data_IF_814563886607
#
_entry.id   IF_814563886607
#
_cell.length_a   1.000
_cell.length_b   1.000
_cell.length_c   1.000
_cell.angle_alpha   90.00
_cell.angle_beta   90.00
_cell.angle_gamma   90.00
#
_symmetry.space_group_name_H-M   'P 1'
#
loop_
_entity.id
_entity.type
_entity.pdbx_description
1 polymer ?
#
# COMPACT_ATOMS: atom_id res chain seq x y z
N UNK A 1 8.98 29.48 -14.10
CA UNK A 1 7.88 27.90 -13.41
C UNK A 1 6.88 28.62 -13.73
N UNK A 2 5.98 27.70 -14.25
CA UNK A 2 4.85 28.36 -15.38
C UNK A 2 4.17 27.05 -14.70
N UNK A 3 2.63 27.86 -13.79
CA UNK A 3 1.79 27.23 -13.39
C UNK A 3 1.20 26.61 -14.69
N UNK A 4 1.54 25.30 -14.71
CA UNK A 4 0.12 24.48 -15.59
C UNK A 4 -1.35 23.97 -14.77
N UNK A 5 -2.27 24.36 -15.04
CA UNK A 5 -3.12 24.59 -14.68
C UNK A 5 -3.48 23.26 -15.24
N UNK A 6 -4.38 22.41 -13.80
CA UNK A 6 -5.13 20.94 -14.07
C UNK A 6 -5.95 20.63 -15.33
N UNK A 7 -6.78 22.12 -16.01
CA UNK A 7 -7.53 22.03 -16.94
C UNK A 7 -7.24 21.50 -18.19
N UNK A 8 -6.26 21.61 -18.89
CA UNK A 8 -5.31 21.38 -20.32
C UNK A 8 -5.87 19.62 -20.08
N UNK A 9 -6.16 19.07 -19.09
CA UNK A 9 -5.84 17.50 -19.20
C UNK A 9 -6.93 16.63 -20.03
N UNK A 10 -7.93 16.89 -21.35
CA UNK A 10 -8.79 16.66 -21.65
C UNK A 10 -8.39 16.10 -22.96
N UNK A 11 -7.45 15.89 -23.27
CA UNK A 11 -6.24 15.26 -23.88
C UNK A 11 -6.86 13.66 -23.84
N UNK A 12 -7.01 12.85 -25.27
CA UNK A 12 -7.22 11.35 -24.86
C UNK A 12 -5.63 10.87 -24.50
N UNK A 13 -5.79 10.01 -23.52
CA UNK A 13 -4.69 9.09 -22.83
C UNK A 13 -3.84 8.60 -23.79
N UNK A 14 -2.71 9.18 -24.37
CA UNK A 14 -1.59 8.74 -25.05
C UNK A 14 -1.74 7.26 -25.23
N UNK A 15 -1.94 6.57 -24.56
CA UNK A 15 -1.33 4.96 -24.61
C UNK A 15 -2.72 4.00 -24.48
N UNK A 16 -2.60 2.86 -24.24
CA UNK A 16 -3.76 2.08 -23.89
C UNK A 16 -2.84 0.79 -23.24
N UNK A 17 -4.03 0.25 -22.24
CA UNK A 17 -3.24 -1.16 -21.49
C UNK A 17 -3.46 -2.40 -22.75
N UNK A 18 -2.62 -3.16 -22.76
CA UNK A 18 -2.29 -4.20 -23.48
C UNK A 18 -1.70 -5.56 -23.07
N UNK A 19 -1.43 -6.96 -23.63
CA UNK A 19 -0.78 -8.13 -23.28
C UNK A 19 0.70 -7.55 -24.06
N UNK A 20 1.64 -8.36 -22.81
CA UNK A 20 3.35 -8.51 -22.90
C UNK A 20 3.62 -9.12 -23.71
N UNK A 21 4.43 -9.42 -24.49
CA UNK A 21 5.30 -10.69 -24.55
C UNK A 21 5.51 -11.28 -24.12
N UNK A 22 5.83 -11.73 -22.67
CA UNK A 22 5.93 -11.99 -21.64
C UNK A 22 5.16 -12.77 -20.74
N UNK A 23 3.79 -12.66 -21.13
CA UNK A 23 2.60 -12.51 -20.23
C UNK A 23 2.60 -11.80 -18.78
N UNK A 24 1.34 -11.17 -19.62
CA UNK A 24 0.88 -10.01 -18.32
C UNK A 24 0.51 -8.90 -18.90
N UNK A 25 0.74 -7.74 -18.27
CA UNK A 25 -0.12 -6.33 -19.09
C UNK A 25 0.60 -5.62 -18.77
N UNK A 26 0.79 -4.43 -19.98
CA UNK A 26 1.55 -3.14 -19.48
C UNK A 26 0.64 -1.99 -20.35
N UNK A 27 1.26 -1.11 -20.61
CA UNK A 27 0.68 0.32 -21.00
C UNK A 27 1.48 0.46 -22.54
N UNK A 28 1.08 0.31 -23.77
CA UNK A 28 2.13 0.71 -25.05
C UNK A 28 1.17 2.31 -25.32
N UNK A 29 2.32 3.02 -26.01
CA UNK A 29 2.09 4.47 -26.51
C UNK A 29 0.81 4.03 -27.80
N UNK A 30 0.27 4.96 -27.96
CA UNK A 30 -0.92 4.90 -28.85
C UNK A 30 -0.61 6.15 -30.15
N UNK A 31 0.35 6.58 -30.17
CA UNK A 31 1.46 7.64 -31.18
C UNK A 31 2.48 8.01 -30.25
N UNK A 32 3.02 8.48 -31.66
CA UNK A 32 4.61 9.34 -31.05
C UNK A 32 4.17 10.49 -29.87
N UNK A 33 4.93 10.39 -28.73
CA UNK A 33 4.71 11.00 -27.69
C UNK A 33 6.48 11.84 -27.53
N UNK A 34 6.11 13.27 -27.50
CA UNK A 34 7.30 13.76 -27.43
C UNK A 34 8.20 13.79 -25.98
N UNK A 35 9.32 13.89 -25.62
CA UNK A 35 10.12 13.67 -24.64
C UNK A 35 9.20 15.17 -23.13
N UNK A 36 9.30 14.76 -22.12
CA UNK A 36 9.23 15.42 -21.26
C UNK A 36 7.45 16.11 -21.41
N UNK A 37 6.82 14.94 -22.23
CA UNK A 37 5.69 15.03 -22.13
C UNK A 37 4.64 14.28 -20.81
N UNK A 38 3.45 15.08 -20.27
CA UNK A 38 3.02 14.34 -18.85
C UNK A 38 1.37 13.76 -19.97
N UNK A 39 1.97 12.05 -19.38
CA UNK A 39 1.15 11.31 -20.12
C UNK A 39 -0.08 10.77 -18.82
N UNK A 40 0.22 10.81 -17.90
CA UNK A 40 -0.79 10.60 -17.35
C UNK A 40 -0.61 11.13 -15.79
N UNK A 41 -1.41 10.65 -14.68
CA UNK A 41 -2.16 11.66 -13.62
C UNK A 41 -2.66 10.59 -12.76
N UNK A 42 -2.32 10.40 -11.65
CA UNK A 42 -3.14 9.35 -10.72
C UNK A 42 -3.42 10.70 -9.69
N UNK A 43 -4.93 10.88 -9.60
CA UNK A 43 -5.12 12.51 -8.64
C UNK A 43 -4.86 11.70 -6.80
N UNK A 44 -5.21 10.56 -6.87
CA UNK A 44 -5.21 10.37 -5.75
C UNK A 44 -4.83 8.64 -4.97
N UNK A 45 -4.43 8.41 -4.57
CA UNK A 45 -4.39 6.92 -3.69
C UNK A 45 -5.48 6.63 -3.74
N UNK A 46 -6.13 5.14 -3.98
CA UNK A 46 -7.16 4.17 -3.54
C UNK A 46 -6.70 4.24 -1.62
N UNK A 47 -5.35 3.58 -1.82
CA UNK A 47 -5.77 3.07 -0.37
C UNK A 47 -4.02 4.08 -0.31
N UNK A 48 -3.62 4.39 1.00
CA UNK A 48 -2.39 4.81 1.90
C UNK A 48 -2.36 4.82 3.24
N UNK A 49 -1.23 4.53 3.62
CA UNK A 49 -0.99 4.67 5.01
C UNK A 49 0.33 5.73 5.21
N UNK A 50 0.39 6.62 6.17
CA UNK A 50 1.24 7.43 6.76
C UNK A 50 1.91 6.29 7.69
N UNK A 51 3.19 6.18 7.87
CA UNK A 51 3.78 5.79 9.07
C UNK A 51 3.35 6.61 10.64
N UNK A 52 3.63 5.46 11.53
CA UNK A 52 3.00 6.01 12.83
C UNK A 52 3.77 7.25 13.34
N UNK A 53 5.09 7.13 12.85
CA UNK A 53 6.31 8.01 13.90
C UNK A 53 6.10 9.60 12.64
N UNK A 54 5.93 9.31 11.41
CA UNK A 54 5.85 10.66 10.73
C UNK A 54 4.45 11.22 10.67
N UNK A 55 3.12 10.62 11.26
CA UNK A 55 2.00 11.35 11.19
C UNK A 55 2.30 12.60 11.50
N UNK A 56 2.85 13.36 12.62
CA UNK A 56 3.10 14.48 13.11
C UNK A 56 3.52 15.45 11.98
N UNK A 57 4.67 15.00 10.81
CA UNK A 57 5.88 15.61 10.23
C UNK A 57 5.14 15.41 8.91
N UNK A 58 4.06 14.46 7.99
CA UNK A 58 3.62 14.81 6.98
C UNK A 58 2.57 15.06 6.69
N UNK A 59 2.14 16.06 6.33
CA UNK A 59 0.35 16.53 5.93
C UNK A 59 -0.16 15.35 5.00
N UNK A 60 -1.17 14.79 5.46
CA UNK A 60 -2.40 14.25 5.19
C UNK A 60 -2.78 14.02 3.36
N UNK A 61 -2.81 15.65 2.97
CA UNK A 61 -3.30 15.77 2.25
C UNK A 61 -2.45 16.14 1.08
N UNK A 62 -1.10 16.69 1.30
CA UNK A 62 -0.24 17.13 0.25
C UNK A 62 0.87 16.20 0.11
N UNK A 63 1.05 15.29 1.48
CA UNK A 63 2.17 14.87 1.83
C UNK A 63 3.65 15.11 1.92
N UNK A 64 3.53 17.26 2.25
CA UNK A 64 4.30 17.85 2.63
C UNK A 64 5.02 17.51 4.12
N UNK A 65 6.25 17.39 4.30
CA UNK A 65 7.45 16.97 5.02
C UNK A 65 7.40 18.41 5.82
N UNK A 66 7.59 18.15 7.36
CA UNK A 66 7.37 19.43 7.80
C UNK A 66 9.21 19.96 8.19
N UNK A 67 10.31 19.23 7.97
CA UNK A 67 11.13 19.50 8.26
C UNK A 67 11.77 19.96 6.49
N UNK A 68 11.53 19.65 5.33
CA UNK A 68 11.13 20.37 4.34
C UNK A 68 11.06 22.38 4.59
N UNK A 69 9.75 22.61 5.37
CA UNK A 69 9.61 23.66 5.88
C UNK A 69 10.17 24.40 7.11
N UNK A 70 11.01 23.93 7.31
CA UNK A 70 12.44 24.22 8.64
C UNK A 70 11.22 24.28 10.04
N UNK A 71 10.20 22.85 9.69
CA UNK A 71 9.30 22.70 10.97
C UNK A 71 9.84 21.35 11.75
N UNK A 72 9.70 21.04 12.70
CA UNK A 72 9.62 19.33 13.70
C UNK A 72 8.39 18.94 13.21
N UNK A 73 7.24 19.34 13.14
CA UNK A 73 5.83 18.93 12.98
C UNK A 73 4.96 20.11 12.31
N UNK A 74 4.14 19.91 11.68
CA UNK A 74 2.60 20.01 12.10
C UNK A 74 1.55 20.28 12.28
N UNK A 75 0.97 21.36 12.74
CA UNK A 75 0.06 21.72 14.17
C UNK A 75 -1.18 22.04 13.46
N UNK A 76 -1.76 22.04 12.76
CA UNK A 76 -3.28 21.85 12.06
C UNK A 76 -3.58 19.92 12.27
N UNK A 77 -4.32 20.10 12.95
CA UNK A 77 -5.14 18.45 13.08
C UNK A 77 -6.51 18.31 12.94
N UNK A 78 -6.75 16.97 11.91
CA UNK A 78 -8.42 16.91 11.51
C UNK A 78 -8.90 17.20 12.84
N UNK A 79 -8.92 16.11 14.02
CA UNK A 79 -9.72 16.11 15.61
C UNK A 79 -8.52 15.92 16.20
N UNK A 80 -8.50 16.30 17.59
CA UNK A 80 -7.98 15.53 18.62
C UNK A 80 -7.83 13.89 18.52
N UNK A 81 -6.80 13.54 18.70
CA UNK A 81 -7.07 12.05 18.65
C UNK A 81 -7.02 11.15 17.26
N UNK A 82 -7.31 12.16 16.27
CA UNK A 82 -7.56 11.67 15.02
C UNK A 82 -6.38 10.80 14.11
N UNK A 83 -5.59 11.11 15.10
CA UNK A 83 -3.68 10.56 13.88
C UNK A 83 -3.67 11.16 12.79
N UNK A 84 -4.22 12.44 12.17
CA UNK A 84 -4.19 13.03 10.95
C UNK A 84 -3.44 14.62 11.19
N UNK A 85 -2.60 14.65 10.34
CA UNK A 85 -2.03 16.23 10.57
C UNK A 85 -2.17 17.14 9.09
N UNK A 86 -2.29 18.00 9.10
CA UNK A 86 -2.00 19.14 7.52
C UNK A 86 -0.58 19.99 7.86
N UNK A 87 -0.37 20.60 6.54
CA UNK A 87 0.78 21.50 6.94
C UNK A 87 -0.08 23.07 6.97
N UNK A 88 -1.65 23.04 6.32
CA UNK A 88 -2.34 24.71 6.58
C UNK A 88 -3.90 23.81 6.74
N UNK A 89 -4.64 24.57 6.99
CA UNK A 89 -5.99 24.82 7.38
C UNK A 89 -6.87 24.64 5.80
N UNK A 90 -6.12 24.83 4.65
CA UNK A 90 -6.27 24.17 3.21
C UNK A 90 -6.19 23.24 3.05
N UNK A 91 -5.19 22.91 3.22
CA UNK A 91 -4.99 21.02 3.29
C UNK A 91 -5.93 20.13 4.35
N UNK A 92 -6.35 20.84 5.22
CA UNK A 92 -7.23 20.03 6.12
C UNK A 92 -8.92 20.30 5.60
N UNK A 93 -8.96 21.36 5.04
CA UNK A 93 -10.52 21.46 4.29
C UNK A 93 -10.13 20.36 3.49
N UNK A 94 -9.37 20.13 2.50
CA UNK A 94 -9.77 20.20 0.91
C UNK A 94 -9.38 18.87 1.20
N UNK A 95 -8.85 17.85 2.14
CA UNK A 95 -8.78 16.60 2.64
C UNK A 95 -10.31 16.19 3.56
N UNK A 96 -10.71 16.85 4.59
CA UNK A 96 -11.86 16.10 5.18
C UNK A 96 -13.32 16.27 3.88
N UNK A 97 -13.18 16.76 2.98
CA UNK A 97 -14.39 17.02 2.13
C UNK A 97 -13.87 15.75 1.16
N UNK A 98 -12.85 15.21 0.79
CA UNK A 98 -12.55 13.97 -0.13
C UNK A 98 -12.28 12.70 0.33
N UNK A 99 -11.82 13.08 2.08
CA UNK A 99 -11.68 11.35 2.31
C UNK A 99 -12.75 11.10 3.65
N UNK A 100 -13.55 11.39 3.82
CA UNK A 100 -14.69 10.85 4.76
C UNK A 100 -14.26 11.18 6.55
N UNK A 101 -13.50 12.24 6.82
CA UNK A 101 -13.28 12.96 8.24
C UNK A 101 -13.73 12.20 8.82
N UNK A 102 -15.08 11.75 9.32
CA UNK A 102 -15.51 11.80 10.51
C UNK A 102 -15.22 10.03 10.46
N UNK A 103 -15.28 9.16 9.37
CA UNK A 103 -15.04 7.68 9.59
C UNK A 103 -13.30 8.03 9.75
N UNK A 104 -12.65 8.26 9.15
CA UNK A 104 -11.38 7.94 9.57
C UNK A 104 -10.81 8.48 10.67
N UNK A 105 -11.42 9.28 11.29
CA UNK A 105 -10.96 9.98 12.93
C UNK A 105 -11.68 8.81 13.48
N UNK A 106 -12.91 8.29 13.45
CA UNK A 106 -13.41 7.12 14.63
C UNK A 106 -12.65 5.97 13.75
N UNK A 107 -12.25 5.74 12.74
CA UNK A 107 -11.16 4.17 12.36
C UNK A 107 -9.99 4.37 13.25
N UNK A 108 -8.79 5.49 13.20
CA UNK A 108 -7.57 5.65 13.77
C UNK A 108 -7.81 5.68 14.97
N UNK A 109 -8.75 6.32 16.03
CA UNK A 109 -8.73 6.34 17.10
C UNK A 109 -9.07 4.75 17.71
N UNK A 110 -9.96 4.22 16.96
CA UNK A 110 -10.30 2.90 17.28
C UNK A 110 -9.37 1.69 17.58
N UNK A 111 -8.44 2.05 16.34
CA UNK A 111 -7.16 1.20 15.94
C UNK A 111 -6.36 1.81 17.24
N UNK A 112 -5.86 2.92 17.53
CA UNK A 112 -5.02 3.18 18.96
C UNK A 112 -5.33 3.16 20.17
N UNK A 113 -6.79 2.99 19.96
CA UNK A 113 -7.59 2.39 21.38
C UNK A 113 -7.16 0.73 21.65
N UNK A 114 -7.12 -0.24 20.83
CA UNK A 114 -7.80 -1.07 20.70
C UNK A 114 -6.18 -1.63 20.59
N UNK A 115 -5.08 -1.41 20.05
CA UNK A 115 -3.73 -1.52 20.28
C UNK A 115 -3.05 -1.34 21.83
N UNK A 116 -3.35 0.25 22.38
CA UNK A 116 -2.78 0.71 23.74
C UNK A 116 -3.48 -0.71 24.59
N UNK A 117 -4.88 -0.76 24.97
CA UNK A 117 -5.79 -1.66 25.08
C UNK A 117 -4.76 -3.63 25.31
N UNK A 118 -4.57 -3.68 24.20
CA UNK A 118 -3.67 -5.19 23.91
C UNK A 118 -2.21 -5.00 24.51
N UNK A 119 -1.50 -3.81 24.07
CA UNK A 119 -0.30 -3.81 24.89
C UNK A 119 -0.44 -3.67 26.96
N UNK A 120 -1.09 -2.98 27.26
CA UNK A 120 -1.51 -3.36 28.93
C UNK A 120 -1.91 -4.29 28.93
N UNK A 121 -2.44 -5.40 28.48
CA UNK A 121 -3.07 -6.47 28.91
C UNK A 121 -1.47 -7.59 28.43
N UNK A 122 -0.99 -7.55 27.92
CA UNK A 122 0.27 -7.73 27.70
C UNK A 122 1.43 -7.75 28.60
N UNK A 123 1.45 -6.63 29.31
CA UNK A 123 2.41 -6.10 30.09
C UNK A 123 1.50 -7.03 31.77
N UNK A 124 0.64 -6.81 32.02
CA UNK A 124 -0.03 -7.28 32.66
C UNK A 124 -0.03 -9.20 32.97
N UNK A 125 -0.11 -9.53 31.64
CA UNK A 125 0.15 -11.14 31.66
C UNK A 125 1.86 -11.58 31.70
N UNK A 126 2.20 -10.42 31.53
CA UNK A 126 4.13 -10.48 31.34
C UNK A 126 4.14 -10.57 32.84
N UNK A 127 3.64 -9.62 33.83
CA UNK A 127 4.15 -9.03 35.62
C UNK A 127 3.18 -10.44 36.02
N UNK A 128 2.91 -10.86 35.65
CA UNK A 128 1.80 -12.39 36.02
C UNK A 128 2.95 -13.54 35.76
N UNK A 129 3.32 -13.89 34.89
CA UNK A 129 3.94 -15.10 34.10
C UNK A 129 5.49 -15.04 35.01
N UNK A 130 5.84 -13.88 34.89
CA UNK A 130 6.99 -14.09 35.86
C UNK A 130 7.06 -14.41 37.37
N UNK A 131 5.62 -14.65 37.94
CA UNK A 131 5.31 -15.12 39.13
C UNK A 131 5.35 -16.89 39.90
N UNK A 132 5.44 -17.33 38.13
CA UNK A 132 5.04 -18.50 38.36
C UNK A 132 6.49 -19.24 37.43
N UNK A 133 7.54 -19.56 37.67
CA UNK A 133 8.43 -20.17 37.25
C UNK A 133 8.35 -22.06 37.49
N UNK A 134 7.72 -22.72 36.94
CA UNK A 134 8.10 -24.35 36.38
C UNK A 134 8.52 -24.24 35.22
N UNK A 135 9.97 -25.22 34.72
CA UNK A 135 10.40 -25.44 33.77
C UNK A 135 9.69 -25.84 33.08
N UNK A 136 8.71 -25.58 31.29
CA UNK A 136 8.46 -26.58 30.55
C UNK A 136 9.42 -27.27 30.02
N UNK A 137 9.59 -28.46 29.15
CA UNK A 137 10.22 -29.20 28.58
C UNK A 137 10.16 -28.20 27.21
N UNK A 138 11.63 -28.09 26.54
CA UNK A 138 12.02 -28.41 25.03
C UNK A 138 10.56 -28.76 24.01
N UNK A 139 10.06 -28.33 23.24
CA UNK A 139 9.46 -29.36 22.29
C UNK A 139 10.53 -29.60 20.94
N UNK A 140 10.25 -30.85 20.75
CA UNK A 140 10.84 -31.69 19.38
C UNK A 140 10.63 -30.35 18.15
N UNK A 141 12.29 -30.33 17.66
CA UNK A 141 11.38 -29.84 16.89
C UNK A 141 10.55 -30.26 15.33
N UNK A 142 9.95 -29.55 14.90
CA UNK A 142 8.32 -30.32 13.78
C UNK A 142 9.38 -30.32 12.36
N UNK A 143 8.89 -31.57 12.04
CA UNK A 143 9.61 -32.36 11.06
C UNK A 143 9.15 -30.87 9.82
N UNK A 144 9.64 -30.90 8.33
CA UNK A 144 9.57 -30.13 7.75
C UNK A 144 7.99 -29.82 6.97
N UNK A 145 7.70 -28.63 7.10
CA UNK A 145 6.32 -27.90 6.97
C UNK A 145 5.69 -28.30 5.94
N UNK A 146 4.71 -29.03 6.08
CA UNK A 146 4.17 -29.57 4.36
C UNK A 146 3.98 -28.26 3.26
N UNK A 147 4.68 -28.58 2.33
CA UNK A 147 4.62 -27.61 1.10
C UNK A 147 3.46 -26.81 0.89
N UNK A 148 3.70 -25.36 1.36
CA UNK A 148 2.74 -24.02 1.27
C UNK A 148 2.44 -24.26 -0.27
N UNK A 149 0.53 -24.75 -0.57
CA UNK A 149 -0.16 -24.52 -2.05
C UNK A 149 -1.02 -23.19 -1.71
N UNK A 150 -1.52 -22.95 -2.80
CA UNK A 150 -2.38 -22.36 -2.46
C UNK A 150 -3.87 -22.17 -1.90
N UNK A 151 -4.39 -23.73 -2.05
CA UNK A 151 -4.90 -24.69 -1.44
C UNK A 151 -4.83 -24.34 0.35
N UNK A 152 -3.71 -24.06 0.67
CA UNK A 152 -3.08 -24.74 1.84
C UNK A 152 -3.33 -23.23 2.58
N UNK A 153 -3.10 -21.49 1.83
CA UNK A 153 -3.17 -20.97 1.83
C UNK A 153 -5.03 -20.29 1.76
N UNK A 154 -5.58 -20.98 1.07
CA UNK A 154 -7.21 -20.69 1.07
C UNK A 154 -7.46 -21.68 2.36
N UNK A 155 -7.28 -22.64 2.58
CA UNK A 155 -7.87 -23.54 4.22
C UNK A 155 -7.17 -22.41 5.68
N UNK A 156 -6.30 -22.00 5.58
CA UNK A 156 -5.72 -20.87 6.33
C UNK A 156 -6.96 -19.27 6.72
N UNK A 157 -7.10 -18.78 5.05
CA UNK A 157 -8.08 -17.69 5.47
C UNK A 157 -9.21 -18.47 5.85
N UNK A 158 -9.83 -18.97 5.60
CA UNK A 158 -11.12 -19.44 5.90
C UNK A 158 -11.54 -20.50 7.21
N UNK A 159 -10.27 -20.57 8.11
CA UNK A 159 -10.43 -21.50 9.05
C UNK A 159 -9.92 -19.46 10.23
N UNK A 160 -9.43 -19.06 10.33
CA UNK A 160 -8.92 -17.53 10.08
C UNK A 160 -10.30 -17.14 10.27
N UNK A 161 -11.10 -16.67 9.47
CA UNK A 161 -12.79 -16.16 9.32
C UNK A 161 -13.20 -16.64 9.89
N UNK A 162 -13.54 -18.16 10.47
CA UNK A 162 -14.48 -18.91 11.00
C UNK A 162 -14.15 -18.97 12.42
N UNK A 163 -12.34 -18.90 13.07
CA UNK A 163 -12.54 -18.31 14.20
C UNK A 163 -12.53 -16.59 14.77
N UNK A 164 -13.13 -15.62 13.79
CA UNK A 164 -13.39 -14.51 14.25
C UNK A 164 -15.09 -14.44 14.18
N UNK A 165 -15.84 -15.40 13.83
CA UNK A 165 -17.19 -15.53 13.92
C UNK A 165 -17.77 -16.23 14.92
N UNK A 166 -16.78 -17.39 15.78
CA UNK A 166 -16.84 -17.98 16.84
C UNK A 166 -17.24 -17.21 18.04
N UNK A 167 -17.94 -17.18 18.18
CA UNK A 167 -18.07 -16.66 20.20
C UNK A 167 -16.90 -17.29 20.97
N UNK A 168 -15.78 -17.39 21.05
CA UNK A 168 -14.69 -17.36 21.45
C UNK A 168 -14.88 -17.11 23.19
N UNK A 169 -15.11 -17.42 24.10
CA UNK A 169 -14.69 -17.35 25.88
C UNK A 169 -14.51 -16.01 25.94
N UNK A 170 -14.72 -14.81 26.77
CA UNK A 170 -14.04 -14.08 26.92
C UNK A 170 -12.46 -14.39 27.92
N UNK A 171 -11.60 -14.41 26.78
CA UNK A 171 -9.94 -14.52 27.93
C UNK A 171 -9.60 -15.74 26.76
N UNK A 172 -10.25 -16.64 26.05
CA UNK A 172 -9.62 -17.74 25.01
C UNK A 172 -8.96 -17.50 24.04
N UNK A 173 -9.13 -16.41 23.25
CA UNK A 173 -8.88 -15.83 22.12
C UNK A 173 -7.05 -15.67 21.92
N UNK A 174 -6.30 -16.60 21.29
CA UNK A 174 -4.85 -15.93 21.20
C UNK A 174 -4.61 -14.32 20.64
N UNK A 175 -4.44 -13.21 22.37
CA UNK A 175 -4.41 -11.62 22.12
C UNK A 175 -3.05 -11.96 21.55
N UNK A 176 -2.46 -11.77 20.05
CA UNK A 176 -1.16 -11.63 20.19
C UNK A 176 -1.31 -9.76 19.62
N UNK A 177 -0.60 -9.30 20.33
CA UNK A 177 -0.65 -7.90 20.29
C UNK A 177 0.63 -7.61 18.93
N UNK A 178 0.02 -6.42 17.96
CA UNK A 178 0.51 -6.64 16.41
C UNK A 178 1.63 -5.80 17.00
N UNK A 179 2.60 -6.33 15.90
CA UNK A 179 3.77 -5.17 15.87
C UNK A 179 3.32 -4.06 14.81
N UNK A 180 4.39 -3.30 14.96
CA UNK A 180 4.02 -2.15 14.12
C UNK A 180 3.95 -2.06 12.60
N UNK A 181 4.47 -3.25 11.90
CA UNK A 181 4.25 -3.30 10.51
C UNK A 181 2.70 -3.71 10.28
N UNK A 182 2.59 -4.80 10.97
CA UNK A 182 1.11 -5.40 11.47
C UNK A 182 -0.13 -4.00 11.49
N UNK A 183 0.55 -3.35 12.26
CA UNK A 183 -0.52 -1.70 12.22
C UNK A 183 -0.76 -0.80 11.34
N UNK A 184 0.76 -1.39 10.76
CA UNK A 184 0.56 -0.44 9.78
C UNK A 184 0.08 -0.83 8.29
N UNK A 185 -0.24 -2.22 7.62
CA UNK A 185 -0.91 -2.59 7.20
C UNK A 185 -2.47 -2.85 8.19
N UNK A 186 -2.97 -3.02 9.15
CA UNK A 186 -4.55 -2.88 9.56
C UNK A 186 -4.56 -1.21 8.69
N UNK A 187 -4.15 -0.45 9.13
CA UNK A 187 -4.59 1.13 8.64
C UNK A 187 -4.23 1.00 7.11
N UNK A 188 -3.77 0.47 6.53
CA UNK A 188 -3.74 0.62 5.20
C UNK A 188 -4.68 -0.15 4.32
N UNK A 189 -5.60 -1.51 5.02
CA UNK A 189 -6.75 -2.21 4.29
C UNK A 189 -7.80 -0.47 5.12
N UNK A 190 -7.73 -0.85 6.33
CA UNK A 190 -8.61 -0.25 7.14
C UNK A 190 -9.07 1.35 6.10
N UNK A 191 -7.60 2.37 5.29
CA UNK A 191 -7.99 3.13 4.00
C UNK A 191 -8.75 2.62 3.33
N UNK A 192 -8.39 1.64 2.63
CA UNK A 192 -8.51 1.02 1.46
C UNK A 192 -10.55 0.14 1.61
N UNK A 193 -10.93 -0.09 3.08
CA UNK A 193 -12.26 -0.14 2.97
C UNK A 193 -12.89 1.01 3.42
N UNK A 194 -12.44 2.30 3.93
CA UNK A 194 -13.24 3.22 4.26
C UNK A 194 -13.41 4.01 2.70
N UNK A 195 -12.38 3.86 1.56
CA UNK A 195 -12.21 4.33 0.58
C UNK A 195 -13.60 3.83 -0.36
N UNK A 196 -13.47 2.61 -0.11
CA UNK A 196 -14.56 1.44 -0.87
C UNK A 196 -16.10 1.98 -0.03
N UNK A 197 -16.32 2.43 0.61
CA UNK A 197 -17.41 2.89 1.64
C UNK A 197 -18.27 3.88 0.92
N UNK A 198 -16.83 5.11 0.85
CA UNK A 198 -17.10 6.57 0.00
C UNK A 198 -17.36 6.12 -1.28
N UNK A 199 -16.85 5.51 -1.96
CA UNK A 199 -17.27 5.63 -3.30
C UNK A 199 -18.65 4.82 -3.57
N UNK A 200 -18.91 3.79 -2.42
CA UNK A 200 -20.41 3.29 -2.59
C UNK A 200 -21.75 4.64 -2.34
N UNK A 201 -21.05 4.63 -1.61
CA UNK A 201 -22.49 6.30 -1.00
C UNK A 201 -22.70 7.22 -1.25
N UNK A 202 -21.09 8.15 -1.74
CA UNK A 202 -20.59 9.14 -2.50
C UNK A 202 -20.34 9.35 -3.72
N UNK A 203 -20.77 8.69 -4.77
CA UNK A 203 -19.82 8.14 -6.03
C UNK A 203 -19.83 9.61 -6.28
N UNK A 204 -18.53 9.86 -6.28
CA UNK A 204 -18.08 11.14 -7.08
C UNK A 204 -18.23 11.61 -8.74
N UNK A 205 -19.01 12.36 -8.63
CA UNK A 205 -19.16 12.84 -10.20
C UNK A 205 -18.05 12.79 -10.92
N UNK A 206 -16.48 12.87 -10.41
CA UNK A 206 -15.00 12.59 -10.55
C UNK A 206 -15.00 11.10 -11.26
N UNK A 207 -16.05 10.41 -11.89
CA UNK A 207 -16.10 9.57 -12.74
C UNK A 207 -15.54 10.32 -14.15
N UNK A 208 -14.53 11.37 -13.95
CA UNK A 208 -13.70 11.31 -15.47
C UNK A 208 -12.21 10.42 -15.31
N UNK A 209 -12.22 9.51 -16.06
CA UNK A 209 -11.44 9.03 -16.82
C UNK A 209 -10.17 8.28 -16.23
N UNK A 210 -10.33 8.51 -14.82
CA UNK A 210 -9.51 7.17 -13.77
C UNK A 210 -9.87 6.52 -12.92
N UNK A 211 -9.49 5.00 -13.49
CA UNK A 211 -10.27 4.36 -12.60
C UNK A 211 -9.37 3.99 -11.90
N UNK A 212 -10.54 4.09 -10.27
CA UNK A 212 -9.87 3.98 -8.81
C UNK A 212 -10.85 3.76 -8.07
N UNK A 213 -11.92 2.66 -8.83
CA UNK A 213 -12.48 1.88 -7.87
C UNK A 213 -12.10 0.67 -7.35
N UNK A 214 -13.14 -0.21 -6.44
CA UNK A 214 -12.75 -1.43 -5.62
C UNK A 214 -12.51 -2.23 -6.92
N UNK A 215 -13.11 -2.34 -8.29
CA UNK A 215 -13.12 -3.43 -8.95
C UNK A 215 -11.96 -2.87 -9.71
N UNK A 216 -11.42 -1.93 -10.06
CA UNK A 216 -10.34 -1.53 -10.21
C UNK A 216 -9.25 -2.10 -9.62
N UNK A 217 -9.05 -2.34 -7.98
CA UNK A 217 -8.13 -2.58 -7.56
C UNK A 217 -8.10 -4.50 -7.43
N UNK A 218 -9.09 -4.58 -7.53
CA UNK A 218 -9.27 -6.41 -7.83
C UNK A 218 -8.53 -6.65 -9.27
N UNK A 219 -8.19 -5.81 -10.44
CA UNK A 219 -7.88 -5.95 -11.35
C UNK A 219 -6.06 -5.90 -11.15
N UNK A 220 -5.54 -5.35 -10.19
CA UNK A 220 -4.07 -5.14 -9.73
C UNK A 220 -3.41 -6.88 -10.03
N UNK A 221 -2.30 -6.70 -9.97
CA UNK A 221 -1.66 -8.01 -9.71
C UNK A 221 -1.62 -8.47 -8.71
N UNK A 222 -2.35 -9.58 -8.18
CA UNK A 222 -2.28 -10.52 -7.31
C UNK A 222 -0.84 -11.39 -6.96
N UNK A 223 0.20 -11.25 -6.03
CA UNK A 223 0.87 -11.90 -5.62
C UNK A 223 0.73 -12.63 -3.70
N UNK A 224 -0.24 -13.13 -3.90
CA UNK A 224 -0.81 -13.69 -2.89
C UNK A 224 0.32 -14.86 -2.49
N UNK A 225 0.05 -16.16 -3.68
CA UNK A 225 1.17 -17.02 -3.04
C UNK A 225 2.60 -16.80 -3.55
N UNK A 226 2.98 -16.00 -4.48
CA UNK A 226 4.33 -15.71 -4.66
C UNK A 226 5.35 -15.46 -3.13
N UNK A 227 3.88 -14.27 -2.81
CA UNK A 227 4.60 -13.52 -2.08
C UNK A 227 4.46 -14.29 -0.12
N UNK A 228 3.72 -15.25 0.12
CA UNK A 228 3.41 -16.08 1.06
C UNK A 228 4.47 -17.30 0.70
N UNK A 229 4.82 -17.73 -0.27
CA UNK A 229 5.86 -18.92 -0.35
C UNK A 229 7.13 -18.19 0.06
N UNK A 230 7.61 -16.84 -0.43
CA UNK A 230 8.92 -16.24 -0.44
C UNK A 230 8.95 -15.98 1.39
N UNK A 231 7.93 -16.00 2.03
CA UNK A 231 7.51 -15.29 3.12
C UNK A 231 6.59 -15.67 4.11
N UNK A 232 6.80 -17.25 4.82
CA UNK A 232 5.78 -17.93 4.92
C UNK A 232 5.11 -17.86 6.38
N UNK A 233 5.72 -16.81 7.22
CA UNK A 233 5.36 -16.03 8.12
C UNK A 233 4.42 -15.01 7.88
N UNK A 234 4.31 -14.21 6.68
CA UNK A 234 3.45 -13.43 6.03
C UNK A 234 1.72 -13.96 6.27
N UNK A 235 1.46 -15.22 6.33
CA UNK A 235 0.21 -15.87 5.99
C UNK A 235 -0.30 -15.89 7.49
N UNK A 236 0.69 -15.90 8.34
CA UNK A 236 0.30 -15.62 10.14
C UNK A 236 0.29 -14.08 10.34
N UNK A 237 0.51 -13.19 10.24
CA UNK A 237 0.78 -11.80 10.09
C UNK A 237 -0.69 -11.17 9.67
N UNK A 238 -0.88 -11.99 8.16
CA UNK A 238 -2.07 -11.14 7.52
C UNK A 238 -3.44 -11.40 8.01
N UNK A 239 -3.36 -12.89 8.89
CA UNK A 239 -4.09 -13.23 9.34
C UNK A 239 -4.83 -12.77 10.82
N UNK A 240 -3.63 -12.50 11.59
CA UNK A 240 -3.15 -11.47 12.79
C UNK A 240 -4.07 -9.98 12.32
N UNK A 241 -3.65 -9.21 11.08
CA UNK A 241 -4.14 -8.13 10.88
C UNK A 241 -5.68 -7.89 10.76
N UNK A 242 -6.01 -9.44 9.91
CA UNK A 242 -7.32 -9.48 9.89
C UNK A 242 -8.61 -9.45 10.86
N UNK A 243 -7.77 -10.38 11.90
CA UNK A 243 -8.48 -10.75 13.12
C UNK A 243 -8.65 -9.19 14.32
N UNK A 244 -7.51 -8.66 13.73
CA UNK A 244 -7.85 -7.11 14.65
C UNK A 244 -8.63 -6.09 13.75
N UNK A 245 -8.44 -6.07 12.61
CA UNK A 245 -9.39 -5.03 11.18
C UNK A 245 -11.31 -5.63 11.98
N UNK A 246 -11.27 -7.03 12.25
CA UNK A 246 -12.45 -7.71 12.60
C UNK A 246 -12.86 -7.00 13.77
N UNK A 247 -12.21 -6.52 15.11
CA UNK A 247 -12.76 -5.76 15.99
C UNK A 247 -12.11 -4.05 15.68
N UNK A 248 -11.76 -3.81 15.00
CA UNK A 248 -11.95 -2.56 14.56
C UNK A 248 -13.56 -2.27 13.96
N UNK A 249 -13.94 -2.97 13.12
CA UNK A 249 -14.92 -2.63 12.53
C UNK A 249 -16.24 -3.19 13.31
N UNK A 250 -16.45 -4.17 13.94
CA UNK A 250 -16.88 -3.68 15.20
C UNK A 250 -17.88 -2.81 15.74
N UNK A 251 -17.11 -2.36 16.33
CA UNK A 251 -16.80 -1.04 16.82
C UNK A 251 -17.69 0.37 16.09
N UNK A 252 -17.55 0.09 14.40
CA UNK A 252 -17.52 1.13 13.50
C UNK A 252 -18.66 0.42 12.35
N UNK A 253 -19.96 0.10 12.95
CA UNK A 253 -20.99 -0.43 12.45
C UNK A 253 -20.99 -0.08 10.58
N UNK A 254 -21.20 0.88 10.21
CA UNK A 254 -20.75 1.38 8.67
C UNK A 254 -19.98 0.33 7.78
N UNK A 255 -18.70 -0.14 8.87
CA UNK A 255 -17.68 -0.48 7.74
C UNK A 255 -18.36 -2.42 7.85
N UNK A 256 -19.38 -2.63 8.61
CA UNK A 256 -19.26 -4.43 8.81
C UNK A 256 -19.72 -4.97 7.18
N UNK A 257 -20.25 -4.20 6.50
CA UNK A 257 -20.89 -4.76 5.22
C UNK A 257 -19.26 -5.21 4.32
N UNK A 258 -18.49 -4.23 4.83
CA UNK A 258 -17.50 -4.12 3.87
C UNK A 258 -16.38 -5.61 3.91
N UNK A 259 -16.57 -5.78 5.33
CA UNK A 259 -15.83 -7.35 6.06
C UNK A 259 -17.00 -8.54 6.54
N UNK A 260 -17.92 -8.13 5.66
CA UNK A 260 -18.36 -9.93 5.76
C UNK A 260 -17.66 -10.99 5.86
N UNK A 261 -16.81 -11.28 5.16
CA UNK A 261 -15.61 -12.43 4.95
C UNK A 261 -14.54 -11.57 4.98
N UNK A 262 -13.06 -12.37 4.84
CA UNK A 262 -12.03 -12.01 4.83
C UNK A 262 -11.29 -11.58 3.26
N UNK A 263 -12.63 -12.14 2.75
CA UNK A 263 -12.06 -11.67 1.25
C UNK A 263 -11.33 -10.10 0.99
N UNK A 264 -12.00 -9.38 1.57
CA UNK A 264 -11.68 -7.66 1.31
C UNK A 264 -9.96 -7.56 1.90
N UNK A 265 -9.94 -8.07 2.48
CA UNK A 265 -8.40 -7.61 3.66
C UNK A 265 -7.49 -8.26 2.80
N UNK A 266 -8.11 -9.98 2.54
CA UNK A 266 -7.02 -10.53 1.55
C UNK A 266 -6.67 -10.14 -0.05
N UNK A 267 -7.45 -9.39 -0.31
CA UNK A 267 -7.73 -8.76 -1.61
C UNK A 267 -6.84 -7.88 -1.28
N UNK A 268 -6.90 -6.67 -0.81
CA UNK A 268 -5.91 -5.61 -0.55
C UNK A 268 -4.43 -6.12 -0.24
N UNK A 269 -4.36 -7.10 1.22
CA UNK A 269 -2.70 -7.29 1.27
C UNK A 269 -2.19 -7.96 0.07
N UNK A 270 -2.91 -8.73 -0.24
CA UNK A 270 -2.17 -9.64 -1.61
C UNK A 270 -1.69 -8.86 -2.68
N UNK A 271 -2.29 -7.97 -2.79
CA UNK A 271 -2.01 -6.67 -3.79
C UNK A 271 -0.86 -5.65 -3.62
N UNK A 272 -1.35 -5.04 -2.00
CA UNK A 272 0.05 -4.43 -1.45
C UNK A 272 1.45 -4.52 -1.96
N UNK A 273 1.92 -5.47 -1.86
CA UNK A 273 3.45 -5.55 -2.19
C UNK A 273 4.17 -5.42 -3.46
N UNK A 274 3.46 -5.82 -4.49
CA UNK A 274 3.48 -5.28 -6.00
C UNK A 274 2.93 -4.53 -6.68
N UNK A 275 1.93 -3.35 -5.64
CA UNK A 275 1.26 -2.66 -6.67
C UNK A 275 1.71 -1.29 -5.68
N UNK A 276 1.62 -1.08 -4.44
CA UNK A 276 1.83 0.11 -3.89
C UNK A 276 3.32 1.16 -4.28
N UNK A 277 3.41 2.31 -3.86
CA UNK A 277 4.67 3.17 -4.22
C UNK A 277 4.80 3.80 -3.02
N UNK A 278 5.86 3.92 -2.10
CA UNK A 278 6.46 4.64 -1.43
C UNK A 278 6.77 6.24 -1.16
N UNK A 279 5.85 6.92 -0.21
CA UNK A 279 5.92 8.39 0.10
C UNK A 279 7.90 8.53 0.54
N UNK A 280 7.93 9.19 -0.21
CA UNK A 280 9.69 9.58 -0.48
C UNK A 280 9.55 11.24 0.09
N UNK A 281 10.38 11.63 0.87
CA UNK A 281 10.84 12.80 1.19
C UNK A 281 11.58 13.61 -0.06
N UNK A 282 11.54 14.68 -0.95
CA UNK A 282 11.84 14.78 -2.06
C UNK A 282 12.96 15.97 -2.07
N UNK A 283 13.34 16.64 -0.93
CA UNK A 283 14.40 17.38 -1.47
C UNK A 283 15.71 17.02 -0.69
N UNK A 284 16.26 15.38 -0.85
CA UNK A 284 17.45 15.03 -0.58
C UNK A 284 18.40 14.94 -1.70
N UNK A 285 19.68 15.56 -1.25
CA UNK A 285 21.13 15.09 -2.01
C UNK A 285 21.61 13.87 -1.10
N UNK A 286 20.50 12.72 -1.63
CA UNK A 286 21.11 11.83 -0.26
C UNK A 286 20.10 10.37 0.15
N UNK A 287 20.16 10.18 0.72
CA UNK A 287 19.54 9.03 1.59
C UNK A 287 18.00 9.69 1.67
N UNK A 288 16.81 9.47 1.17
CA UNK A 288 15.54 9.76 1.41
C UNK A 288 14.65 9.16 2.19
N UNK A 289 14.02 9.72 3.38
CA UNK A 289 13.08 8.79 4.09
C UNK A 289 12.20 8.45 3.48
N UNK A 290 11.29 7.87 3.84
CA UNK A 290 10.05 6.69 3.46
C UNK A 290 9.01 6.82 4.67
N UNK A 291 8.06 7.84 4.34
CA UNK A 291 7.09 8.38 5.07
C UNK A 291 5.80 6.90 5.53
N UNK A 292 5.60 5.82 4.19
CA UNK A 292 5.05 5.07 3.84
C UNK A 292 4.33 4.75 2.94
N UNK A 293 3.52 4.34 3.05
CA UNK A 293 2.92 3.86 1.22
C UNK A 293 1.69 4.14 0.72
N UNK A 294 1.42 4.37 -0.45
CA UNK A 294 0.03 4.84 -1.47
C UNK A 294 0.03 3.93 -2.74
N UNK A 295 -1.26 3.58 -3.08
CA UNK A 295 -1.89 2.56 -3.92
C UNK A 295 -2.55 3.48 -4.69
N UNK A 296 -1.78 3.32 -6.21
CA UNK A 296 -2.14 4.06 -6.99
C UNK A 296 -2.76 3.58 -8.08
N UNK A 297 -3.93 3.11 -8.27
CA UNK A 297 -4.47 1.87 -9.54
C UNK A 297 -3.95 2.21 -10.59
N UNK A 298 -4.05 2.83 -11.63
CA UNK A 298 -3.69 2.96 -12.57
C UNK A 298 -2.70 2.91 -13.37
N UNK A 299 -1.20 3.60 -11.88
CA UNK A 299 -0.05 3.62 -11.98
C UNK A 299 0.70 2.38 -12.09
N UNK A 300 -0.09 1.27 -11.49
CA UNK A 300 0.84 -0.19 -11.04
C UNK A 300 0.48 -0.70 -12.27
N UNK A 301 -0.14 -0.16 -13.76
CA UNK A 301 -0.03 -1.26 -14.98
C UNK A 301 1.10 -0.15 -15.61
N UNK A 302 2.24 0.86 -15.01
CA UNK A 302 3.46 0.53 -15.83
C UNK A 302 4.83 -0.45 -15.35
N UNK A 303 5.30 -0.64 -16.09
CA UNK A 303 6.15 -1.98 -16.16
C UNK A 303 6.89 -1.58 -15.59
N UNK A 304 8.30 -2.69 -15.22
CA UNK A 304 9.46 -2.14 -14.92
C UNK A 304 10.13 -2.20 -16.59
N UNK A 305 11.07 -0.94 -16.50
CA UNK A 305 12.37 -0.97 -17.25
C UNK A 305 14.06 -0.87 -16.40
N UNK A 306 15.03 -1.23 -16.76
CA UNK A 306 16.30 -0.50 -16.20
C UNK A 306 16.94 -0.13 -16.74
N UNK A 307 16.46 0.93 -18.09
CA UNK A 307 16.02 1.91 -18.98
C UNK A 307 14.70 2.50 -19.44
N UNK A 308 14.06 3.42 -18.02
CA UNK A 308 12.90 3.44 -18.40
C UNK A 308 12.43 4.61 -19.04
N UNK A 309 11.61 4.84 -20.06
CA UNK A 309 10.88 5.82 -20.93
C UNK A 309 10.36 6.68 -20.10
N UNK A 310 9.49 6.29 -19.15
CA UNK A 310 8.81 7.04 -18.28
C UNK A 310 9.51 7.37 -16.84
N UNK A 311 9.12 8.54 -16.45
CA UNK A 311 9.44 9.14 -14.76
C UNK A 311 8.17 9.48 -14.24
N UNK A 312 8.41 9.23 -12.97
CA UNK A 312 7.18 9.48 -12.09
C UNK A 312 7.64 10.90 -11.07
N UNK A 313 6.69 11.77 -10.41
CA UNK A 313 6.60 12.86 -10.35
C UNK A 313 5.37 12.68 -8.63
N UNK A 314 5.81 12.60 -7.76
CA UNK A 314 4.77 13.49 -6.78
C UNK A 314 4.41 14.50 -6.71
N UNK A 315 3.32 14.80 -6.99
CA UNK A 315 2.93 16.45 -6.60
C UNK A 315 1.83 16.21 -6.20
N UNK A 316 1.77 16.90 -4.48
CA UNK A 316 0.76 16.61 -3.54
C UNK A 316 0.71 15.04 -3.23
N UNK A 317 -0.92 15.02 -3.30
CA UNK A 317 -1.27 13.66 -3.75
C UNK A 317 -1.34 12.45 -4.65
N UNK A 318 -1.30 13.46 -5.69
CA UNK A 318 -1.01 12.71 -7.41
C UNK A 318 0.56 12.37 -7.57
N UNK A 319 0.14 11.32 -8.86
CA UNK A 319 1.73 10.85 -8.78
C UNK A 319 1.09 10.90 -10.52
N UNK A 320 2.04 11.77 -10.77
CA UNK A 320 2.40 12.42 -12.25
C UNK A 320 3.49 11.29 -13.07
N UNK A 321 3.09 11.57 -14.90
CA UNK A 321 3.86 10.35 -15.70
C UNK A 321 3.94 10.86 -16.58
N UNK A 322 5.75 11.40 -16.62
CA UNK A 322 6.20 12.32 -17.84
C UNK A 322 6.93 10.98 -18.67
N UNK A 323 7.17 11.49 -20.26
CA UNK A 323 8.30 10.70 -21.10
C UNK A 323 9.89 11.45 -20.61
N UNK A 324 10.36 10.60 -20.41
CA UNK A 324 12.11 11.14 -20.03
C UNK A 324 12.82 10.93 -21.21
N UNK A 325 12.25 10.52 -22.67
CA UNK A 325 12.75 10.97 -24.16
C UNK A 325 11.43 10.64 -24.77
N UNK A 326 11.74 11.17 -26.35
CA UNK A 326 10.57 10.59 -27.31
C UNK A 326 10.48 9.02 -27.45
N UNK A 327 8.81 8.73 -27.16
CA UNK A 327 8.59 7.58 -27.22
C UNK A 327 8.04 6.67 -28.74
N UNK A 328 8.28 5.77 -29.33
CA UNK A 328 7.40 5.76 -30.41
C UNK A 328 6.09 4.84 -30.30
N UNK A 329 5.20 4.98 -31.92
CA UNK A 329 4.31 4.55 -31.34
C UNK A 329 3.90 2.79 -31.22
N UNK A 330 3.01 2.15 -30.09
CA UNK A 330 3.47 0.62 -30.05
C UNK A 330 4.54 0.60 -28.82
N UNK A 331 5.19 0.92 -28.58
CA UNK A 331 6.78 1.27 -27.56
C UNK A 331 5.48 1.32 -26.12
N UNK A 332 6.03 0.47 -25.39
CA UNK A 332 5.79 -0.09 -23.98
C UNK A 332 6.46 1.31 -23.10
N UNK A 333 5.51 1.58 -22.18
CA UNK A 333 5.84 2.71 -21.25
C UNK A 333 5.74 2.11 -20.02
N UNK A 334 7.41 2.35 -19.85
CA UNK A 334 7.96 1.76 -18.17
C UNK A 334 8.74 2.70 -17.27
N UNK A 335 8.39 2.15 -16.17
CA UNK A 335 9.50 3.00 -15.32
C UNK A 335 10.12 2.16 -14.33
N UNK A 336 10.96 2.55 -13.49
CA UNK A 336 11.98 1.71 -13.04
C UNK A 336 11.29 1.60 -11.26
N UNK A 337 11.08 0.08 -10.57
CA UNK A 337 11.00 -0.09 -9.51
C UNK A 337 11.80 -0.02 -8.26
N UNK A 338 13.00 0.20 -9.29
CA UNK A 338 14.30 -0.19 -7.99
C UNK A 338 15.53 0.99 -8.34
N UNK A 339 16.60 1.08 -7.42
CA UNK A 339 17.56 1.73 -8.00
C UNK A 339 17.94 1.12 -9.45
N UNK A 340 18.43 2.33 -9.83
CA UNK A 340 19.66 1.82 -11.08
C UNK A 340 20.78 1.81 -11.55
N UNK A 341 21.51 2.58 -10.18
CA UNK A 341 22.76 2.46 -9.38
C UNK A 341 23.57 1.49 -9.52
N UNK A 342 22.74 0.52 -9.13
CA UNK A 342 23.02 -1.15 -8.93
C UNK A 342 23.81 -2.06 -10.31
N UNK A 343 24.42 -2.77 -9.95
CA UNK A 343 25.07 -3.75 -10.91
C UNK A 343 24.03 -4.80 -11.32
N UNK A 344 24.10 -4.76 -12.81
CA UNK A 344 22.93 -5.88 -13.66
C UNK A 344 22.49 -7.04 -12.37
N UNK A 345 23.85 -8.09 -11.86
CA UNK A 345 23.10 -8.76 -11.20
C UNK A 345 22.23 -8.42 -9.63
N UNK A 346 22.80 -7.44 -8.75
CA UNK A 346 21.72 -7.00 -8.23
C UNK A 346 20.58 -6.74 -8.23
N UNK A 347 20.32 -6.00 -9.31
CA UNK A 347 19.18 -5.31 -10.14
C UNK A 347 18.30 -6.53 -10.24
N UNK A 348 18.38 -7.73 -10.85
CA UNK A 348 17.79 -8.80 -11.14
C UNK A 348 17.66 -9.62 -9.91
N UNK A 349 18.30 -9.72 -9.17
CA UNK A 349 18.05 -10.25 -7.87
C UNK A 349 17.32 -9.71 -6.50
N UNK A 350 17.20 -8.52 -6.70
CA UNK A 350 16.13 -7.37 -6.36
C UNK A 350 14.41 -7.15 -6.80
N UNK A 351 14.35 -7.40 -8.54
CA UNK A 351 13.56 -7.52 -8.94
C UNK A 351 13.07 -9.15 -8.93
N UNK A 352 13.85 -10.08 -8.77
CA UNK A 352 13.46 -11.55 -8.58
C UNK A 352 12.97 -11.68 -7.13
N UNK A 353 13.26 -10.96 -6.15
CA UNK A 353 12.99 -10.99 -4.42
C UNK A 353 11.74 -10.44 -4.15
N UNK A 354 11.38 -9.12 -5.00
CA UNK A 354 10.43 -8.68 -4.27
C UNK A 354 9.51 -8.41 -5.33
N UNK A 355 9.45 -8.84 -6.56
CA UNK A 355 8.92 -8.26 -7.52
C UNK A 355 8.36 -10.23 -8.54
N UNK A 356 9.04 -10.69 -8.51
CA UNK A 356 9.26 -12.34 -8.63
C UNK A 356 8.96 -12.34 -10.15
N UNK A 357 9.70 -11.87 -10.66
CA UNK A 357 10.42 -11.60 -12.58
C UNK A 357 11.88 -11.70 -12.76
N UNK A 358 12.53 -12.00 -13.52
CA UNK A 358 14.01 -11.67 -14.23
C UNK A 358 13.43 -11.11 -15.52
N UNK A 359 14.74 -9.55 -14.93
CA UNK A 359 14.09 -8.53 -16.13
C UNK A 359 15.13 -8.71 -17.28
N UNK A 360 14.48 -9.25 -18.40
CA UNK A 360 14.66 -9.08 -19.66
C UNK A 360 14.95 -7.59 -20.85
N UNK A 361 14.86 -6.70 -19.75
CA UNK A 361 15.09 -5.48 -20.92
C UNK A 361 16.68 -5.35 -21.52
N UNK A 362 16.62 -4.51 -22.09
CA UNK A 362 17.71 -4.28 -23.61
C UNK A 362 18.90 -4.43 -22.53
N UNK A 363 19.15 -2.96 -21.27
CA UNK A 363 20.09 -2.82 -20.62
C UNK A 363 20.66 -3.81 -19.78
N UNK A 364 19.68 -4.36 -19.20
CA UNK A 364 20.11 -5.84 -18.53
C UNK A 364 20.87 -6.72 -19.53
N UNK A 365 20.35 -7.19 -20.38
CA UNK A 365 20.53 -7.95 -21.68
C UNK A 365 22.01 -7.33 -22.53
N UNK A 366 22.47 -6.26 -22.61
CA UNK A 366 23.91 -5.71 -22.96
C UNK A 366 24.57 -5.88 -21.73
N UNK A 367 24.37 -5.77 -20.32
CA UNK A 367 25.46 -5.72 -19.21
C UNK A 367 25.47 -7.06 -19.24
N UNK A 368 24.55 -7.96 -19.52
CA UNK A 368 25.63 -9.43 -19.27
C UNK A 368 26.24 -10.16 -20.14
N UNK A 369 26.07 -9.30 -21.55
CA UNK A 369 26.95 -9.82 -22.84
C UNK A 369 28.33 -9.61 -22.80
N UNK A 370 28.48 -8.44 -21.96
CA UNK A 370 29.68 -7.94 -21.59
C UNK A 370 30.39 -8.68 -20.64
N UNK A 371 29.59 -9.50 -19.72
CA UNK A 371 30.88 -10.04 -18.40
C UNK A 371 31.67 -10.49 -18.85
#
# INVERSE_FOLDING_TARGET
MSDVKVDDLKTRIPFRKDKTWFGGRGLFATQPIPKDTLIHTCPVPYASVIYRDFRKEVCAQCFAYAFDARRSSWNVKLAEGSGVWFCSEACRGDWARAEGAELVSAVNTEVDRLAKSMEKDRGKRAAASCRSLGSVPEPEAPSAPPALTQEAIDQAWAAGELATHAKTKPGSAPETTLDELELEDVRFVLSALVRRYIDDWAPTAAADMSSNLWTDVLQLQNHDLPYILARPQALVSHLRVYTFIRRVVRSIRVLEPYLATSEAVRAVLARKHGNVFGMYEMNTEGDSEMFGWSMYVSASYFNHDCAPNVRKERAGRAMCFYTTRDVAYGEELCINYIDLKDTVTERREQLRLNWYFDCVCDRCNRELETR
#
